data_IF_112127838926
#
_entry.id   IF_112127838926
#
_cell.length_a   1.000
_cell.length_b   1.000
_cell.length_c   1.000
_cell.angle_alpha   90.00
_cell.angle_beta   90.00
_cell.angle_gamma   90.00
#
_symmetry.space_group_name_H-M   'P 1'
#
loop_
_entity.id
_entity.type
_entity.pdbx_description
1 polymer ?
#
# COMPACT_ATOMS: atom_id res chain seq x y z
N UNK A 1 -8.77 18.78 -69.34
CA UNK A 1 -8.34 17.26 -68.89
C UNK A 1 -7.58 17.76 -67.72
N UNK A 2 -7.56 17.60 -66.58
CA UNK A 2 -6.64 17.50 -65.48
C UNK A 2 -7.04 16.63 -64.45
N UNK A 3 -7.03 15.50 -64.61
CA UNK A 3 -7.47 14.17 -63.44
C UNK A 3 -6.27 14.49 -62.18
N UNK A 4 -7.00 14.75 -61.14
CA UNK A 4 -6.03 15.15 -60.02
C UNK A 4 -5.82 13.48 -59.05
N UNK A 5 -4.75 13.62 -59.55
CA UNK A 5 -4.42 12.00 -58.96
C UNK A 5 -4.60 11.82 -57.41
N UNK A 6 -4.75 10.89 -56.71
CA UNK A 6 -4.91 10.58 -55.36
C UNK A 6 -3.68 11.27 -54.47
N UNK A 7 -4.00 11.94 -53.39
CA UNK A 7 -2.98 12.30 -52.33
C UNK A 7 -3.01 11.14 -51.51
N UNK A 8 -2.27 10.09 -51.70
CA UNK A 8 -1.34 8.89 -51.21
C UNK A 8 -1.47 9.51 -49.82
N UNK A 9 -2.18 9.14 -48.74
CA UNK A 9 -1.62 9.77 -46.78
C UNK A 9 -0.88 9.06 -46.55
N UNK A 10 0.82 9.35 -46.51
CA UNK A 10 1.85 9.26 -46.29
C UNK A 10 1.70 7.54 -45.14
N UNK A 11 2.54 6.69 -45.30
CA UNK A 11 1.98 5.63 -43.89
C UNK A 11 2.85 6.11 -42.80
N UNK A 12 3.09 7.44 -42.60
CA UNK A 12 3.36 7.79 -41.28
C UNK A 12 2.19 8.71 -40.85
N UNK A 13 1.39 9.25 -41.65
CA UNK A 13 0.01 10.11 -41.25
C UNK A 13 -0.69 9.00 -41.06
N UNK A 14 -0.94 7.40 -41.43
CA UNK A 14 -1.69 6.78 -41.32
C UNK A 14 -1.27 6.00 -39.36
N UNK A 15 0.15 5.94 -39.23
CA UNK A 15 0.94 5.60 -38.46
C UNK A 15 0.27 6.55 -37.05
N UNK A 16 0.46 7.70 -37.46
CA UNK A 16 0.08 8.70 -36.26
C UNK A 16 -1.05 9.08 -36.29
N UNK A 17 -2.06 8.85 -37.25
CA UNK A 17 -3.40 8.82 -37.04
C UNK A 17 -4.21 7.78 -36.03
N UNK A 18 -3.69 6.66 -36.31
CA UNK A 18 -3.55 5.17 -35.48
C UNK A 18 -3.36 5.38 -34.60
N UNK A 19 -2.11 5.89 -34.04
CA UNK A 19 -2.07 6.18 -32.15
C UNK A 19 -2.78 7.55 -31.60
N UNK A 20 -2.96 8.41 -32.43
CA UNK A 20 -3.79 9.56 -31.90
C UNK A 20 -5.36 8.86 -31.66
N UNK A 21 -5.67 7.94 -32.46
CA UNK A 21 -6.77 7.20 -32.59
C UNK A 21 -7.30 6.52 -31.20
N UNK A 22 -5.89 5.72 -31.03
CA UNK A 22 -5.58 4.46 -30.09
C UNK A 22 -5.70 5.55 -28.83
N UNK A 23 -4.93 6.59 -28.82
CA UNK A 23 -4.55 7.16 -27.38
C UNK A 23 -6.11 7.49 -26.81
N UNK A 24 -6.49 8.28 -27.52
CA UNK A 24 -8.18 9.12 -27.47
C UNK A 24 -9.08 7.84 -27.04
N UNK A 25 -9.31 6.81 -27.51
CA UNK A 25 -10.38 5.58 -27.54
C UNK A 25 -10.53 5.07 -26.04
N UNK A 26 -8.51 4.98 -25.82
CA UNK A 26 -8.10 4.58 -24.57
C UNK A 26 -8.47 5.75 -23.58
N UNK A 27 -8.20 6.89 -23.56
CA UNK A 27 -8.52 7.92 -22.46
C UNK A 27 -10.21 7.82 -21.98
N UNK A 28 -10.99 8.25 -23.43
CA UNK A 28 -12.54 7.76 -22.96
C UNK A 28 -12.84 6.76 -22.57
N UNK A 29 -12.71 5.47 -22.51
CA UNK A 29 -12.53 4.28 -22.01
C UNK A 29 -12.33 4.66 -20.16
N UNK A 30 -11.19 4.64 -20.74
CA UNK A 30 -10.87 4.88 -19.09
C UNK A 30 -11.42 6.09 -18.13
N UNK A 31 -11.78 7.36 -18.57
CA UNK A 31 -12.48 8.28 -17.84
C UNK A 31 -14.01 7.71 -18.17
N UNK A 32 -14.60 6.93 -18.94
CA UNK A 32 -16.10 6.65 -18.70
C UNK A 32 -16.51 4.84 -17.68
N UNK A 33 -15.07 4.37 -17.44
CA UNK A 33 -15.09 3.10 -16.57
C UNK A 33 -14.87 3.95 -15.07
N UNK A 34 -13.79 4.76 -14.91
CA UNK A 34 -13.51 5.68 -13.50
C UNK A 34 -15.03 6.47 -13.56
N UNK A 35 -15.32 7.37 -14.29
CA UNK A 35 -16.63 7.62 -13.70
C UNK A 35 -17.97 7.09 -13.37
N UNK A 36 -17.82 5.36 -13.36
CA UNK A 36 -18.91 4.58 -13.42
C UNK A 36 -18.43 4.06 -11.92
N UNK A 37 -17.22 3.30 -11.69
CA UNK A 37 -16.75 3.28 -10.70
C UNK A 37 -16.59 4.39 -9.72
N UNK A 38 -16.91 5.68 -9.69
CA UNK A 38 -16.81 6.92 -8.78
C UNK A 38 -17.72 6.54 -7.13
N UNK A 39 -18.48 6.15 -7.49
CA UNK A 39 -19.25 5.70 -5.99
C UNK A 39 -18.97 4.26 -5.71
N UNK A 40 -18.21 3.43 -6.20
CA UNK A 40 -17.11 2.22 -6.11
C UNK A 40 -16.44 2.38 -4.56
N UNK A 41 -16.01 1.76 -3.71
CA UNK A 41 -14.46 1.73 -3.01
C UNK A 41 -13.75 0.63 -3.48
N UNK A 42 -13.51 0.64 -5.37
CA UNK A 42 -12.29 0.01 -5.69
C UNK A 42 -11.56 1.92 -6.60
N UNK A 43 -10.18 1.18 -6.26
CA UNK A 43 -9.10 2.21 -6.67
C UNK A 43 -8.57 0.92 -7.92
N UNK A 44 -8.44 1.97 -8.71
CA UNK A 44 -7.17 1.81 -9.84
C UNK A 44 -5.68 1.24 -9.35
N UNK A 45 -4.98 0.58 -9.61
CA UNK A 45 -3.70 0.25 -9.67
C UNK A 45 -2.75 1.03 -10.02
N UNK A 46 -1.80 1.95 -10.15
CA UNK A 46 -1.33 2.70 -11.15
C UNK A 46 -0.30 1.88 -11.40
N UNK A 47 -0.06 1.64 -12.92
CA UNK A 47 0.85 1.06 -13.95
C UNK A 47 -0.32 -0.10 -14.19
N UNK A 48 -1.09 -0.21 -13.89
CA UNK A 48 -1.92 -1.98 -14.12
C UNK A 48 -2.96 -1.61 -15.21
N UNK A 49 -2.57 -1.05 -15.97
CA UNK A 49 -3.78 -0.92 -17.23
C UNK A 49 -3.15 -1.15 -18.69
N UNK A 50 -3.85 -1.57 -19.60
CA UNK A 50 -3.21 -1.87 -20.69
C UNK A 50 -4.06 -1.58 -21.68
N UNK A 51 -3.89 -1.18 -22.91
CA UNK A 51 -5.02 -0.73 -24.05
C UNK A 51 -4.13 -2.02 -25.12
N UNK A 52 -5.50 -2.71 -25.42
CA UNK A 52 -5.32 -3.42 -27.06
C UNK A 52 -6.03 -3.49 -27.77
N UNK A 53 -5.81 -3.09 -28.74
CA UNK A 53 -6.34 -3.02 -30.19
C UNK A 53 -6.73 -4.03 -30.89
N UNK A 54 -8.17 -4.57 -30.98
CA UNK A 54 -8.66 -5.45 -30.96
C UNK A 54 -9.30 -5.98 -32.93
N UNK A 55 -9.28 -4.59 -33.31
CA UNK A 55 -9.47 -4.77 -34.75
C UNK A 55 -9.07 -2.80 -35.50
N UNK A 56 -8.63 -3.07 -36.30
CA UNK A 56 -8.94 -1.71 -37.09
C UNK A 56 -9.27 -1.74 -38.68
N UNK A 57 -9.97 -1.31 -39.32
CA UNK A 57 -10.25 -1.15 -40.94
C UNK A 57 -10.40 0.69 -41.18
N UNK A 58 -9.79 0.22 -42.55
CA UNK A 58 -9.57 1.46 -43.48
C UNK A 58 -10.66 1.40 -44.89
N UNK A 59 -11.64 2.53 -44.72
CA UNK A 59 -12.61 2.44 -45.98
C UNK A 59 -12.51 3.95 -46.29
N UNK A 60 -11.97 4.25 -47.38
CA UNK A 60 -11.76 5.06 -48.39
C UNK A 60 -11.61 6.54 -47.57
N UNK A 61 -11.66 7.02 -46.27
CA UNK A 61 -10.86 7.95 -45.59
C UNK A 61 -11.45 8.15 -44.16
N UNK A 62 -11.80 6.89 -43.99
CA UNK A 62 -12.58 6.53 -42.67
C UNK A 62 -11.36 5.09 -41.73
N UNK A 63 -11.10 5.79 -41.00
CA UNK A 63 -9.93 4.51 -40.11
C UNK A 63 -11.15 4.39 -39.04
N UNK A 64 -12.11 3.32 -38.67
CA UNK A 64 -12.25 2.36 -37.30
C UNK A 64 -11.64 1.86 -37.26
N UNK A 65 -11.45 1.58 -35.45
CA UNK A 65 -11.24 1.20 -34.69
C UNK A 65 -11.37 0.61 -33.50
N UNK A 66 -11.20 -0.82 -33.28
CA UNK A 66 -12.14 -1.41 -31.91
C UNK A 66 -10.75 -1.88 -31.07
N UNK A 67 -11.12 -0.98 -29.65
CA UNK A 67 -10.11 -1.28 -28.75
C UNK A 67 -10.46 -2.01 -27.07
N UNK A 68 -9.68 -2.74 -26.91
CA UNK A 68 -9.99 -2.92 -24.67
C UNK A 68 -9.28 -2.77 -24.57
N UNK A 69 -9.73 -1.96 -23.54
CA UNK A 69 -9.02 -1.37 -22.07
C UNK A 69 -9.03 -2.01 -21.18
N UNK A 70 -8.04 -2.59 -20.83
CA UNK A 70 -7.82 -4.07 -19.37
C UNK A 70 -7.48 -2.72 -18.28
N UNK A 71 -8.09 -3.48 -17.15
CA UNK A 71 -7.25 -2.46 -15.88
C UNK A 71 -7.67 -3.89 -14.47
N UNK A 72 -6.29 -3.24 -13.93
CA UNK A 72 -6.78 -4.09 -12.51
C UNK A 72 -7.27 -3.05 -11.08
N UNK A 73 -8.21 -3.28 -10.64
CA UNK A 73 -9.20 -2.55 -9.24
C UNK A 73 -8.63 -3.47 -8.50
N UNK A 74 -8.95 -2.77 -6.99
CA UNK A 74 -8.61 -3.10 -5.72
C UNK A 74 -9.70 -2.69 -4.56
N UNK A 75 -9.92 -3.43 -3.64
CA UNK A 75 -10.55 -2.79 -2.80
C UNK A 75 -9.69 -2.36 -1.49
N UNK A 76 -9.37 -1.08 -1.30
CA UNK A 76 -8.30 -0.23 -0.22
C UNK A 76 -8.83 -1.46 1.63
N UNK A 77 -9.81 -1.93 1.74
CA UNK A 77 -10.64 -1.96 2.97
C UNK A 77 -9.76 -3.82 2.40
N UNK A 78 -9.74 -4.16 1.83
CA UNK A 78 -9.66 -5.84 2.39
C UNK A 78 -7.92 -5.92 2.13
N UNK A 79 -7.28 -5.32 1.22
CA UNK A 79 -5.73 -4.80 1.46
C UNK A 79 -5.42 -4.48 2.99
N UNK A 80 -5.82 -3.44 3.63
CA UNK A 80 -6.12 -3.36 5.04
C UNK A 80 -6.47 -4.55 5.95
N UNK A 81 -7.32 -5.45 5.29
CA UNK A 81 -7.72 -6.30 6.07
C UNK A 81 -6.81 -7.83 6.17
N UNK A 82 -5.88 -7.32 4.67
CA UNK A 82 -4.83 -8.61 4.35
C UNK A 82 -3.56 -8.36 5.01
N UNK A 83 -3.45 -6.92 5.20
CA UNK A 83 -2.04 -6.61 6.45
C UNK A 83 -2.49 -6.85 7.28
N UNK A 84 -3.62 -6.44 8.10
CA UNK A 84 -4.01 -7.15 9.44
C UNK A 84 -3.82 -8.30 9.98
N UNK A 85 -4.14 -8.92 9.11
CA UNK A 85 -3.89 -10.38 9.06
C UNK A 85 -2.48 -11.06 8.72
N UNK A 86 -1.87 -10.23 7.95
CA UNK A 86 -0.38 -10.95 7.34
C UNK A 86 0.15 -10.29 9.06
N UNK A 87 0.06 -9.05 9.54
CA UNK A 87 0.81 -8.74 10.79
C UNK A 87 0.17 -9.73 12.27
N UNK A 88 -0.86 -9.66 12.47
CA UNK A 88 -0.95 -10.30 13.60
C UNK A 88 -0.78 -12.13 13.78
N UNK A 89 -0.49 -12.64 12.44
CA UNK A 89 0.02 -13.87 12.28
C UNK A 89 1.31 -14.48 12.55
N UNK A 90 2.43 -13.11 11.84
CA UNK A 90 3.76 -12.97 11.95
C UNK A 90 4.35 -12.50 13.01
N UNK A 91 3.28 -11.87 13.81
CA UNK A 91 3.67 -10.74 15.10
C UNK A 91 3.12 -10.84 16.11
N UNK A 92 2.97 -11.85 16.76
CA UNK A 92 1.95 -12.65 18.07
C UNK A 92 1.83 -11.22 19.17
N UNK A 93 2.58 -10.13 18.95
CA UNK A 93 2.66 -9.16 20.36
C UNK A 93 2.11 -7.63 19.53
N UNK A 94 1.61 -8.40 18.05
CA UNK A 94 0.87 -7.01 17.33
C UNK A 94 -0.01 -7.14 17.17
N UNK A 95 -0.94 -8.47 17.96
CA UNK A 95 -2.43 -8.96 17.80
C UNK A 95 -3.21 -7.24 17.66
N UNK A 96 -2.84 -6.87 18.39
CA UNK A 96 -4.10 -4.91 18.55
C UNK A 96 -3.21 -4.10 17.75
N UNK A 97 -3.07 -4.44 16.44
CA UNK A 97 -2.57 -3.78 15.43
C UNK A 97 -3.72 -3.34 14.46
N UNK A 98 -3.59 -2.55 14.15
CA UNK A 98 -5.06 -1.30 13.62
C UNK A 98 -4.36 -0.61 12.39
N UNK A 99 -4.18 -1.17 11.33
CA UNK A 99 -3.96 -0.27 9.92
C UNK A 99 -4.87 0.74 10.14
N UNK A 100 -4.10 2.66 10.16
CA UNK A 100 -5.18 3.59 9.83
C UNK A 100 -4.48 4.40 9.30
N UNK A 101 -3.10 4.42 8.49
CA UNK A 101 -2.51 5.50 7.91
C UNK A 101 -2.65 5.40 6.26
N UNK A 102 -2.36 6.20 5.95
CA UNK A 102 -2.31 6.94 4.54
C UNK A 102 -1.32 5.78 3.75
N UNK A 103 -1.71 4.90 2.85
CA UNK A 103 -1.19 3.76 2.16
C UNK A 103 -0.63 4.58 1.43
N UNK A 104 0.39 4.93 0.98
CA UNK A 104 0.96 5.20 -0.24
C UNK A 104 1.53 4.12 -1.62
N UNK A 105 0.09 4.17 -1.93
CA UNK A 105 0.19 2.86 -3.43
C UNK A 105 1.02 3.09 -4.32
N UNK A 106 2.30 1.86 -4.29
CA UNK A 106 2.99 1.59 -5.56
C UNK A 106 2.42 1.72 -6.58
N UNK A 107 3.30 2.00 -7.97
CA UNK A 107 2.87 2.19 -9.03
C UNK A 107 3.35 0.25 -9.20
N UNK A 108 1.82 -0.62 -9.70
CA UNK A 108 2.33 -2.09 -10.26
C UNK A 108 3.77 -2.51 -10.95
N UNK A 109 4.54 -3.42 -10.09
CA UNK A 109 6.03 -3.47 -10.38
C UNK A 109 5.98 -4.56 -11.69
N UNK A 110 4.73 -4.81 -12.00
CA UNK A 110 4.74 -6.25 -13.16
C UNK A 110 3.15 -6.69 -13.23
N UNK A 111 2.83 -6.48 -14.17
CA UNK A 111 1.56 -7.20 -14.87
C UNK A 111 1.38 -8.01 -15.55
N UNK A 112 1.00 -9.48 -15.82
CA UNK A 112 0.47 -10.06 -16.65
C UNK A 112 -0.64 -10.56 -16.66
N UNK A 113 -0.84 -9.27 -18.28
CA UNK A 113 -3.20 -9.73 -18.26
C UNK A 113 -3.01 -10.83 -18.79
N UNK A 114 -2.01 -11.79 -19.56
CA UNK A 114 -2.48 -13.34 -19.93
C UNK A 114 -2.86 -14.38 -18.77
N UNK A 115 -1.70 -14.47 -17.97
CA UNK A 115 -1.61 -14.98 -16.68
C UNK A 115 -2.88 -14.22 -15.50
N UNK A 116 -3.28 -13.27 -15.88
CA UNK A 116 -4.01 -12.64 -14.98
C UNK A 116 -3.57 -12.20 -12.95
N UNK A 117 -1.96 -12.20 -13.58
CA UNK A 117 -1.01 -12.00 -12.15
C UNK A 117 -0.54 -10.24 -12.26
N UNK A 118 -0.59 -9.85 -10.97
CA UNK A 118 -0.09 -8.54 -10.79
C UNK A 118 1.15 -8.43 -9.32
N UNK A 119 1.78 -7.94 -9.69
CA UNK A 119 2.83 -7.52 -8.54
C UNK A 119 3.27 -6.42 -8.13
N UNK A 120 3.46 -5.56 -7.05
CA UNK A 120 3.53 -4.37 -6.21
C UNK A 120 3.58 -4.61 -5.12
N UNK A 121 4.50 -3.52 -4.77
CA UNK A 121 5.04 -3.75 -3.33
C UNK A 121 4.87 -2.56 -2.32
N UNK A 122 4.03 -2.66 -1.64
CA UNK A 122 3.95 -1.73 -0.24
C UNK A 122 4.93 -1.57 0.22
N UNK A 123 5.23 -0.02 0.63
CA UNK A 123 6.05 0.04 1.52
C UNK A 123 4.74 0.62 2.94
N UNK A 124 4.77 -0.36 3.92
CA UNK A 124 4.16 0.19 5.09
C UNK A 124 5.26 0.84 6.20
N UNK A 125 5.12 2.01 6.34
CA UNK A 125 6.03 2.57 7.24
C UNK A 125 5.17 3.60 8.38
N UNK A 126 5.27 2.23 9.66
CA UNK A 126 4.16 2.65 10.83
C UNK A 126 5.43 2.87 11.74
N UNK A 127 4.95 3.96 12.93
CA UNK A 127 5.71 3.86 14.21
C UNK A 127 4.44 3.43 14.94
N UNK A 128 4.19 2.05 14.99
CA UNK A 128 3.82 1.43 16.06
C UNK A 128 4.68 1.78 17.55
N UNK A 129 3.66 3.06 18.22
CA UNK A 129 3.47 2.06 19.83
C UNK A 129 3.18 1.10 19.85
N UNK A 130 4.05 0.16 20.34
CA UNK A 130 3.12 -0.97 20.88
C UNK A 130 2.60 -0.54 21.83
N UNK A 131 1.35 -1.09 22.07
CA UNK A 131 0.67 -0.99 23.50
C UNK A 131 1.49 -1.87 24.41
N UNK A 132 2.34 -1.63 24.85
CA UNK A 132 3.24 -2.42 25.92
C UNK A 132 1.95 -2.49 26.83
N UNK A 133 1.83 -3.88 27.66
CA UNK A 133 1.09 -4.18 28.77
C UNK A 133 1.56 -3.16 30.09
N UNK A 134 1.56 -2.08 30.19
CA UNK A 134 2.73 -1.69 31.46
C UNK A 134 2.26 -2.14 32.33
N UNK A 135 0.92 -2.67 32.47
CA UNK A 135 0.45 -3.47 34.14
C UNK A 135 1.15 -4.32 34.31
N UNK A 136 1.66 -5.80 33.02
CA UNK A 136 2.39 -6.53 32.89
C UNK A 136 4.01 -6.15 33.62
N UNK A 137 4.28 -5.23 32.78
CA UNK A 137 5.39 -5.06 32.68
C UNK A 137 5.84 -4.22 34.28
N UNK A 138 5.22 -3.24 34.81
CA UNK A 138 4.98 -3.32 36.50
C UNK A 138 5.65 -4.24 37.21
N UNK A 139 4.07 -5.80 37.05
CA UNK A 139 4.41 -6.64 38.15
C UNK A 139 5.76 -7.27 37.87
N UNK A 140 6.34 -7.45 36.50
CA UNK A 140 7.97 -8.22 36.45
C UNK A 140 8.85 -7.34 36.91
N UNK A 141 9.20 -5.92 36.93
CA UNK A 141 10.00 -4.91 37.72
C UNK A 141 9.46 -5.18 39.07
N UNK A 142 8.32 -4.99 39.54
CA UNK A 142 8.72 -5.15 40.43
C UNK A 142 9.06 -5.74 41.55
N UNK A 143 9.69 -5.30 43.21
CA UNK A 143 11.09 -5.99 43.72
C UNK A 143 12.39 -6.51 43.05
N UNK A 144 12.49 -6.30 41.96
CA UNK A 144 13.75 -6.84 41.49
C UNK A 144 14.71 -5.44 41.36
N UNK A 145 16.28 -5.70 41.01
CA UNK A 145 17.59 -4.94 41.12
C UNK A 145 17.19 -4.30 39.97
N UNK A 146 18.37 -2.98 39.91
CA UNK A 146 18.62 -2.82 38.25
C UNK A 146 18.96 -3.50 37.12
N UNK A 147 19.91 -4.64 37.49
CA UNK A 147 20.40 -5.25 36.86
C UNK A 147 18.91 -6.44 36.05
N UNK A 148 18.27 -6.68 37.17
CA UNK A 148 16.76 -7.80 36.95
C UNK A 148 16.04 -7.00 35.71
N UNK A 149 16.04 -5.68 36.27
CA UNK A 149 15.20 -4.74 35.72
C UNK A 149 15.60 -4.67 34.52
N UNK A 150 16.69 -4.11 33.95
CA UNK A 150 17.33 -3.77 33.13
C UNK A 150 17.88 -5.44 31.74
N UNK A 151 17.51 -6.61 32.46
CA UNK A 151 17.68 -7.95 31.88
C UNK A 151 15.94 -7.79 30.88
N UNK A 152 15.12 -7.46 32.10
CA UNK A 152 13.61 -7.71 31.60
C UNK A 152 13.23 -6.61 30.40
N UNK A 153 13.78 -5.45 30.63
CA UNK A 153 13.65 -3.99 29.37
C UNK A 153 14.59 -5.01 28.02
N UNK A 154 15.63 -5.41 28.18
CA UNK A 154 16.55 -5.41 27.03
C UNK A 154 15.88 -6.90 26.67
N UNK A 155 15.72 -7.64 26.89
CA UNK A 155 14.77 -9.03 26.32
C UNK A 155 13.59 -8.59 25.87
N UNK A 156 12.64 -7.73 25.68
CA UNK A 156 11.43 -6.76 24.70
C UNK A 156 12.74 -6.75 23.68
N UNK A 157 11.70 -7.09 22.30
CA UNK A 157 12.44 -6.52 21.27
C UNK A 157 11.37 -5.43 20.56
N UNK A 158 10.58 -5.26 21.27
CA UNK A 158 9.81 -3.94 21.21
C UNK A 158 9.77 -2.70 22.03
N UNK A 159 11.58 -2.40 22.80
CA UNK A 159 12.03 -1.55 23.71
C UNK A 159 13.54 -1.12 22.99
N UNK A 160 13.34 0.05 22.01
CA UNK A 160 14.98 0.34 21.44
C UNK A 160 15.55 0.81 22.69
N UNK A 161 15.11 1.93 23.41
CA UNK A 161 15.52 2.14 24.67
C UNK A 161 14.93 2.28 25.96
N UNK A 162 15.65 2.56 27.21
CA UNK A 162 14.39 3.03 28.04
C UNK A 162 15.86 3.48 28.92
N UNK A 163 15.30 4.17 29.98
CA UNK A 163 16.11 4.85 31.44
C UNK A 163 15.57 4.48 32.39
N UNK A 164 16.20 4.05 33.55
CA UNK A 164 15.77 3.83 34.67
C UNK A 164 16.14 4.50 36.01
N UNK A 165 15.25 4.96 36.68
CA UNK A 165 15.44 6.13 37.85
C UNK A 165 15.02 5.61 38.68
N UNK A 166 15.81 5.15 40.09
CA UNK A 166 15.32 5.06 41.18
C UNK A 166 15.78 5.93 42.04
N UNK A 167 14.34 6.25 43.05
CA UNK A 167 15.00 6.98 44.15
C UNK A 167 15.88 6.68 45.36
N UNK A 168 16.23 7.37 46.11
CA UNK A 168 17.20 7.01 47.28
C UNK A 168 16.45 6.25 48.22
N UNK A 169 15.35 6.14 48.02
CA UNK A 169 14.47 5.31 49.03
C UNK A 169 14.65 3.50 48.19
N UNK A 170 14.97 3.19 47.50
CA UNK A 170 14.77 2.37 46.48
C UNK A 170 16.05 2.13 45.20
N UNK A 171 16.98 2.14 45.74
CA UNK A 171 18.51 2.27 45.71
C UNK A 171 19.04 1.13 44.79
N UNK A 172 18.42 -0.11 45.57
CA UNK A 172 18.59 -1.32 45.42
C UNK A 172 17.59 -2.16 44.63
N UNK A 173 16.61 -1.78 44.90
CA UNK A 173 15.27 -2.32 44.12
C UNK A 173 14.00 -1.70 43.93
N UNK A 174 13.35 -1.87 43.02
CA UNK A 174 11.79 -1.34 42.79
C UNK A 174 11.16 -1.48 43.63
N UNK A 175 10.38 -0.85 44.03
CA UNK A 175 9.02 -1.14 44.96
C UNK A 175 8.22 -1.88 44.62
N UNK A 176 8.08 -3.04 45.37
CA UNK A 176 6.78 -3.87 45.10
C UNK A 176 5.60 -3.25 45.26
N UNK A 177 5.24 -2.42 46.04
CA UNK A 177 3.64 -1.71 45.82
C UNK A 177 3.60 -1.14 43.53
N UNK A 178 2.72 -1.98 42.93
CA UNK A 178 2.76 -0.93 41.77
C UNK A 178 2.35 0.26 41.48
N UNK A 179 1.63 0.56 43.19
CA UNK A 179 1.28 2.29 42.48
C UNK A 179 2.66 3.00 42.66
N UNK A 180 3.77 2.49 43.62
CA UNK A 180 4.52 3.60 43.20
C UNK A 180 6.01 3.00 42.27
N UNK A 181 5.45 2.44 41.14
CA UNK A 181 5.89 1.87 39.74
C UNK A 181 5.71 3.17 38.61
N UNK A 182 6.22 3.36 38.03
CA UNK A 182 5.47 4.82 37.02
C UNK A 182 6.92 4.67 35.82
N UNK A 183 5.95 4.02 34.73
CA UNK A 183 6.15 4.09 33.56
C UNK A 183 6.09 5.02 32.62
N UNK A 184 6.30 5.64 31.74
CA UNK A 184 6.74 7.05 30.74
C UNK A 184 6.72 6.56 29.64
N UNK A 185 6.38 6.54 28.63
CA UNK A 185 6.45 6.40 26.93
C UNK A 185 6.87 7.80 26.32
N UNK A 186 8.14 7.73 26.23
CA UNK A 186 8.85 8.99 25.34
C UNK A 186 8.39 8.72 24.19
N UNK A 187 7.32 9.40 23.13
CA UNK A 187 7.01 9.84 21.70
C UNK A 187 8.65 10.52 20.79
#
# INVERSE_FOLDING_TARGET
>A
MGIITNSSLSQEAILQNKKELQDKLAQELKTDILNTLKDSDLQLVDGASAVKVDDYKINANVLSMKVTWQALFFKEKDLITMINYFVSNHYPDLKNFTFNDNIAYPKASRVDFKKGELFFTFNIDKNNALPADLEVLKKELAGRDEAGMRTIITGRTYINSAAISLWPFWVSHAPINLKKINITIDN
#
